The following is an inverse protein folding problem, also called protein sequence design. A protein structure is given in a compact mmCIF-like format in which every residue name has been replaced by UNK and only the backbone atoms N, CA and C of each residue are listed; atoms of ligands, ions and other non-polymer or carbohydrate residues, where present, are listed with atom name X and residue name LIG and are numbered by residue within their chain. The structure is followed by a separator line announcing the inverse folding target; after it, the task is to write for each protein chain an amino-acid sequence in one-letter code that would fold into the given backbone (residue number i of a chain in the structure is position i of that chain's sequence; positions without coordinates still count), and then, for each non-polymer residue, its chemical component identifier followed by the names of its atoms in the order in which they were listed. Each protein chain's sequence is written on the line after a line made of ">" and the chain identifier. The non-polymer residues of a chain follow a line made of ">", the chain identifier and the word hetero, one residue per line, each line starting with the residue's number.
data_IF_366954113881
#
_entry.id   IF_366954113881
#
_cell.length_a   1.000
_cell.length_b   1.000
_cell.length_c   1.000
_cell.angle_alpha   90.00
_cell.angle_beta   90.00
_cell.angle_gamma   90.00
#
_symmetry.space_group_name_H-M   'P 1'
#
loop_
_entity.id
_entity.type
_entity.pdbx_description
1 polymer ?
#
# COMPACT_ATOMS: atom_id res chain seq x y z
N UNK A 1 -18.62 7.99 -13.86
CA UNK A 1 -19.05 7.25 -12.88
C UNK A 1 -17.67 7.09 -12.11
N UNK A 2 -17.75 7.24 -10.86
CA UNK A 2 -16.51 6.52 -10.23
C UNK A 2 -16.35 5.47 -9.75
N UNK A 3 -15.58 4.56 -9.79
CA UNK A 3 -15.16 2.87 -9.64
C UNK A 3 -14.64 2.76 -8.11
N UNK A 4 -16.08 2.45 -7.69
CA UNK A 4 -15.34 1.61 -6.10
C UNK A 4 -14.32 0.64 -6.06
N UNK A 5 -13.30 1.01 -5.45
CA UNK A 5 -12.62 -0.06 -5.40
C UNK A 5 -12.42 -1.03 -3.88
N UNK A 6 -12.39 -1.96 -3.75
CA UNK A 6 -12.02 -2.45 -2.35
C UNK A 6 -10.80 -2.85 -1.98
N UNK A 7 -9.57 -2.69 -1.04
CA UNK A 7 -8.40 -3.58 -1.17
C UNK A 7 -8.32 -3.66 0.52
N UNK A 8 -7.32 -4.49 0.47
CA UNK A 8 -6.92 -5.21 1.87
C UNK A 8 -5.31 -4.67 2.48
N UNK A 9 -5.08 -3.82 3.58
CA UNK A 9 -4.42 -3.50 3.74
C UNK A 9 -4.11 -4.18 5.58
N UNK A 10 -3.06 -5.15 5.52
CA UNK A 10 -3.12 -6.34 6.06
C UNK A 10 -4.15 -6.55 6.83
N UNK A 11 -4.36 -7.33 6.57
CA UNK A 11 -5.95 -8.32 5.97
C UNK A 11 -7.21 -6.79 6.54
N UNK A 12 -7.01 -6.16 6.59
CA UNK A 12 -8.27 -5.47 6.95
C UNK A 12 -8.88 -4.15 5.85
N UNK A 13 -10.07 -4.71 5.00
CA UNK A 13 -9.95 -4.05 4.20
C UNK A 13 -10.93 -2.60 4.13
N UNK A 14 -10.46 -1.85 3.05
CA UNK A 14 -10.83 -0.59 3.09
C UNK A 14 -11.56 -0.50 1.73
N UNK A 15 -12.23 1.04 1.51
CA UNK A 15 -13.00 0.94 0.46
C UNK A 15 -12.48 2.46 -0.13
N UNK A 16 -11.97 2.81 -1.48
CA UNK A 16 -12.05 4.01 -2.17
C UNK A 16 -12.89 4.04 -3.44
N UNK A 17 -13.14 5.60 -3.69
CA UNK A 17 -13.39 5.63 -5.05
C UNK A 17 -12.12 7.15 -5.65
N UNK A 18 -11.08 6.83 -5.72
CA UNK A 18 -10.12 7.80 -6.23
C UNK A 18 -8.95 6.75 -6.55
N UNK A 19 -8.41 7.42 -7.51
CA UNK A 19 -6.91 6.76 -7.80
C UNK A 19 -5.95 6.85 -6.53
N UNK A 20 -5.35 6.46 -6.25
CA UNK A 20 -3.85 6.26 -5.28
C UNK A 20 -3.27 5.51 -5.78
N UNK A 21 -2.12 5.98 -5.03
CA UNK A 21 -0.87 4.83 -5.51
C UNK A 21 -0.29 4.36 -4.44
N UNK A 22 0.75 3.28 -4.34
CA UNK A 22 1.21 2.99 -3.00
C UNK A 22 1.51 3.75 -2.19
N UNK A 23 2.73 4.84 -3.17
CA UNK A 23 3.26 5.94 -2.14
C UNK A 23 2.28 7.17 -1.42
N UNK A 24 0.91 6.96 -2.02
CA UNK A 24 -0.08 7.75 -1.48
C UNK A 24 -0.95 7.31 -0.39
N UNK A 25 -0.51 6.04 -0.08
CA UNK A 25 -1.03 5.05 0.76
C UNK A 25 -0.73 4.95 2.10
N UNK A 26 0.85 5.15 1.68
CA UNK A 26 1.79 5.01 2.50
C UNK A 26 1.93 6.52 3.22
N UNK A 27 2.04 7.48 2.86
CA UNK A 27 1.78 8.72 3.17
C UNK A 27 0.32 8.74 3.99
N UNK A 28 -1.17 8.46 3.44
CA UNK A 28 -1.92 8.48 4.28
C UNK A 28 -2.01 7.86 5.38
N UNK A 29 -1.78 6.38 5.94
CA UNK A 29 -1.33 6.20 7.31
C UNK A 29 -0.15 6.32 7.76
N UNK A 30 0.32 7.39 7.50
CA UNK A 30 1.60 7.97 7.93
C UNK A 30 2.66 6.93 8.56
N UNK A 31 3.06 5.85 7.54
CA UNK A 31 4.03 4.90 7.81
C UNK A 31 5.10 5.81 7.08
N UNK A 32 6.38 5.37 7.98
CA UNK A 32 7.85 5.81 7.33
C UNK A 32 8.21 4.90 6.39
N UNK A 33 7.98 5.12 5.56
CA UNK A 33 8.34 4.82 4.02
C UNK A 33 10.02 3.85 4.45
N UNK A 34 11.30 4.86 4.84
CA UNK A 34 11.88 4.38 5.06
C UNK A 34 12.14 2.81 6.31
N UNK A 35 11.33 2.67 6.49
CA UNK A 35 11.75 1.61 7.51
C UNK A 35 10.90 0.63 7.85
N UNK A 36 10.05 0.33 5.98
CA UNK A 36 9.06 -0.69 5.93
C UNK A 36 9.52 -1.47 4.97
N UNK A 37 8.77 -2.91 4.56
CA UNK A 37 8.64 -3.33 3.44
C UNK A 37 7.40 -3.62 3.11
N UNK A 38 7.32 -3.53 1.93
CA UNK A 38 5.90 -3.60 1.12
C UNK A 38 5.17 -4.94 0.22
N UNK A 39 4.55 -5.38 0.60
CA UNK A 39 4.20 -6.60 -0.33
C UNK A 39 2.87 -6.41 -1.43
N UNK A 40 2.96 -6.45 -2.32
CA UNK A 40 2.15 -5.96 -3.00
C UNK A 40 1.69 -7.47 -3.95
N UNK A 41 0.19 -7.64 -3.36
CA UNK A 41 -0.32 -8.78 -3.90
C UNK A 41 0.75 -9.92 -3.85
N UNK A 42 1.50 -10.64 -2.55
CA UNK A 42 2.43 -11.35 -1.89
C UNK A 42 3.38 -11.18 -2.69
N UNK A 43 3.87 -10.48 -3.70
CA UNK A 43 5.22 -9.54 -4.08
C UNK A 43 5.46 -9.12 -3.18
N UNK A 44 7.43 -9.15 -2.74
CA UNK A 44 7.93 -7.91 -2.35
C UNK A 44 8.27 -6.90 -3.23
N UNK A 45 7.33 -5.75 -3.18
CA UNK A 45 7.47 -4.24 -4.24
C UNK A 45 8.72 -3.72 -3.79
N UNK A 46 9.48 -3.63 -4.72
CA UNK A 46 10.22 -2.12 -4.89
C UNK A 46 9.76 -0.95 -4.53
N UNK A 47 10.58 0.41 -3.78
CA UNK A 47 10.23 1.27 -3.43
C UNK A 47 10.05 2.05 -4.14
N UNK A 48 10.99 2.04 -5.73
CA UNK A 48 11.02 2.71 -6.54
C UNK A 48 9.80 2.98 -7.67
N UNK A 49 9.01 2.05 -7.11
CA UNK A 49 7.74 1.77 -7.84
C UNK A 49 6.60 2.18 -7.38
N UNK A 50 6.68 2.66 -6.13
CA UNK A 50 5.95 3.12 -5.63
C UNK A 50 4.52 4.29 -5.94
N UNK A 51 5.22 5.27 -6.36
CA UNK A 51 4.87 6.40 -6.93
C UNK A 51 3.99 6.53 -8.60
N UNK A 52 4.00 4.97 -9.01
CA UNK A 52 3.83 4.61 -10.25
C UNK A 52 2.59 3.14 -10.39
N UNK A 53 2.54 2.86 -9.36
CA UNK A 53 1.80 1.55 -9.18
C UNK A 53 0.50 2.55 -8.41
N UNK A 54 -1.02 2.20 -9.01
CA UNK A 54 -1.97 2.30 -8.44
C UNK A 54 -2.49 1.07 -7.93
N UNK A 55 -3.30 1.61 -6.97
CA UNK A 55 -4.00 0.97 -6.03
C UNK A 55 -5.11 0.27 -6.81
N UNK A 56 -5.41 -1.26 -7.22
CA UNK A 56 -6.80 -1.86 -7.88
C UNK A 56 -7.66 -2.64 -6.88
N UNK A 57 -8.99 -2.40 -7.34
CA UNK A 57 -9.92 -3.69 -7.08
C UNK A 57 -9.59 -4.88 -6.64
N UNK A 58 -9.76 -5.05 -5.24
CA UNK A 58 -9.05 -6.27 -4.66
C UNK A 58 -7.71 -6.89 -4.35
N UNK A 59 -6.73 -5.42 -4.36
CA UNK A 59 -5.15 -6.12 -4.45
C UNK A 59 -5.18 -6.27 -2.92
N UNK A 60 -4.13 -6.54 -2.65
CA UNK A 60 -3.69 -7.10 -1.25
C UNK A 60 -1.82 -6.92 -0.42
N UNK A 61 -2.36 -5.82 0.14
CA UNK A 61 -0.86 -5.26 0.52
C UNK A 61 -0.61 -5.14 1.82
N UNK A 62 0.29 -5.77 2.33
CA UNK A 62 1.01 -5.75 3.27
C UNK A 62 2.29 -4.73 3.58
N UNK A 63 2.20 -4.63 4.92
CA UNK A 63 3.11 -3.70 5.43
C UNK A 63 3.88 -3.82 6.33
N UNK A 64 4.84 -4.26 6.33
CA UNK A 64 5.67 -4.81 7.43
C UNK A 64 6.92 -3.95 7.88
N UNK A 65 6.54 -3.06 9.06
CA UNK A 65 7.73 -1.94 9.54
C UNK A 65 9.06 -2.74 10.45
N UNK A 66 10.27 -2.22 9.95
CA UNK A 66 11.37 -2.76 10.35
C UNK A 66 11.78 -2.37 11.60
N UNK A 67 11.51 -2.55 12.77
CA UNK A 67 11.97 -2.15 14.06
C UNK A 67 13.12 -2.25 13.90
N UNK A 68 14.36 -1.02 13.85
CA UNK A 68 15.80 -1.30 13.85
C UNK A 68 16.07 -1.34 15.03
N UNK A 69 16.64 -2.42 15.47
CA UNK A 69 17.30 -3.30 16.21
C UNK A 69 18.61 -2.10 16.00
N UNK A 70 18.68 -1.03 16.78
CA UNK A 70 19.95 -0.49 16.41
C UNK A 70 20.44 -0.05 16.81
#
# INVERSE_FOLDING_TARGET
>A
MKQVKNFFLNNEKYIIDQDISLSDLITYFNYNESLLVLEYNQVIFNKTHWKTTFVQDLDEIEIVTIVGGG
#
